data_IF_864266960444
#
_entry.id   IF_864266960444
#
_cell.length_a   1.000
_cell.length_b   1.000
_cell.length_c   1.000
_cell.angle_alpha   90.00
_cell.angle_beta   90.00
_cell.angle_gamma   90.00
#
_symmetry.space_group_name_H-M   'P 1'
#
loop_
_entity.id
_entity.type
_entity.pdbx_description
1 polymer ?
#
# COMPACT_ATOMS: atom_id res chain seq x y z
N UNK A 1 6.17 72.48 13.19
CA UNK A 1 6.08 71.12 12.12
C UNK A 1 5.09 69.85 12.32
N UNK A 2 3.75 70.07 11.40
CA UNK A 2 2.08 68.97 12.23
C UNK A 2 2.31 68.73 10.49
N UNK A 3 2.58 68.00 9.42
CA UNK A 3 1.67 67.36 8.89
C UNK A 3 0.75 66.63 9.08
N UNK A 4 -0.22 66.38 8.27
CA UNK A 4 -1.69 66.13 8.49
C UNK A 4 -1.85 64.62 8.57
N UNK A 5 -1.91 64.00 9.39
CA UNK A 5 -2.53 62.48 9.05
C UNK A 5 -3.75 62.27 7.97
N UNK A 6 -3.23 61.90 6.64
CA UNK A 6 -4.14 61.35 5.99
C UNK A 6 -4.41 60.00 6.30
N UNK A 7 -5.88 59.89 7.23
CA UNK A 7 -5.96 58.29 7.30
C UNK A 7 -6.80 57.94 5.51
N UNK A 8 -6.20 57.61 4.70
CA UNK A 8 -6.89 56.72 3.46
C UNK A 8 -6.77 55.65 4.29
N UNK A 9 -8.03 55.18 4.94
CA UNK A 9 -8.58 54.10 5.02
C UNK A 9 -9.16 53.21 3.49
N UNK A 10 -7.58 52.37 3.24
CA UNK A 10 -7.65 51.52 1.86
C UNK A 10 -7.96 50.17 2.38
N UNK A 11 -8.94 50.03 2.54
CA UNK A 11 -9.62 48.42 2.86
C UNK A 11 -9.12 47.79 1.68
N UNK A 12 -8.09 46.99 1.15
CA UNK A 12 -7.72 46.26 0.14
C UNK A 12 -8.05 44.83 0.75
N UNK A 13 -9.30 44.10 0.49
CA UNK A 13 -9.67 42.78 0.61
C UNK A 13 -9.10 41.97 -0.61
N UNK A 14 -8.24 41.30 0.13
CA UNK A 14 -7.29 40.51 -0.60
C UNK A 14 -7.76 39.30 -0.49
N UNK A 15 -8.73 38.71 -1.60
CA UNK A 15 -9.31 37.77 -2.02
C UNK A 15 -8.18 36.78 -2.75
N UNK A 16 -6.92 36.51 -1.99
CA UNK A 16 -5.66 35.80 -2.70
C UNK A 16 -6.18 34.22 -2.52
N UNK A 17 -6.54 34.31 -4.03
CA UNK A 17 -6.63 32.93 -4.83
C UNK A 17 -5.73 31.95 -4.01
N UNK A 18 -6.63 30.64 -3.85
CA UNK A 18 -5.94 29.15 -3.60
C UNK A 18 -3.94 29.31 -4.15
N UNK A 19 -3.36 28.89 -3.42
CA UNK A 19 -1.98 28.48 -4.13
C UNK A 19 -1.90 27.28 -4.05
N UNK A 20 -2.92 27.03 -5.64
CA UNK A 20 -2.27 26.12 -5.89
C UNK A 20 -0.68 25.55 -5.73
N UNK A 21 -0.09 25.00 -4.12
CA UNK A 21 1.22 24.54 -4.55
C UNK A 21 1.29 23.77 -5.39
N UNK A 22 2.40 23.64 -6.69
CA UNK A 22 2.85 23.21 -7.70
C UNK A 22 3.36 22.13 -7.09
N UNK A 23 2.40 20.47 -7.09
CA UNK A 23 2.79 19.50 -7.20
C UNK A 23 4.46 19.53 -7.91
N UNK A 24 5.31 19.76 -7.21
CA UNK A 24 6.16 18.81 -8.34
C UNK A 24 5.85 17.80 -7.67
N UNK A 25 5.98 16.61 -8.85
CA UNK A 25 6.32 15.12 -8.63
C UNK A 25 7.59 14.90 -8.55
N UNK A 26 7.88 15.15 -7.23
CA UNK A 26 9.06 14.13 -6.40
C UNK A 26 7.97 13.27 -5.80
N UNK A 27 7.11 12.28 -6.72
CA UNK A 27 6.77 11.27 -6.17
C UNK A 27 7.36 10.29 -5.90
N UNK A 28 7.92 10.68 -4.49
CA UNK A 28 8.02 9.69 -3.42
C UNK A 28 7.33 8.95 -2.31
N UNK A 29 5.87 8.94 -2.99
CA UNK A 29 4.50 8.51 -2.26
C UNK A 29 4.28 7.91 -3.31
N UNK A 30 4.17 7.38 -4.38
CA UNK A 30 2.84 6.43 -4.29
C UNK A 30 3.10 5.18 -3.27
N UNK A 31 2.01 5.55 -2.43
CA UNK A 31 1.82 4.38 -1.31
C UNK A 31 1.87 2.37 -1.63
N UNK A 32 2.52 2.20 -0.51
CA UNK A 32 2.47 1.10 -0.46
C UNK A 32 1.52 0.40 -0.62
N UNK A 33 1.20 -0.08 -2.13
CA UNK A 33 0.03 -0.98 -2.64
C UNK A 33 -0.16 -1.92 -1.30
N UNK A 34 -1.54 -2.45 -0.47
CA UNK A 34 -1.11 -3.16 0.69
C UNK A 34 -0.86 -4.53 0.29
N UNK A 35 -0.08 -4.97 0.67
CA UNK A 35 0.84 -6.20 0.37
C UNK A 35 -0.27 -7.13 0.02
N UNK A 36 -0.54 -7.89 -0.80
CA UNK A 36 -1.05 -9.04 -1.17
C UNK A 36 -1.73 -10.15 -0.36
N UNK A 37 -2.45 -10.63 -0.17
CA UNK A 37 -2.33 -11.01 1.67
C UNK A 37 -2.07 -12.51 0.98
N UNK A 38 -0.97 -13.28 1.35
CA UNK A 38 -0.11 -14.28 1.50
C UNK A 38 -1.16 -15.45 1.28
N UNK A 39 -0.79 -16.29 0.39
CA UNK A 39 -1.36 -16.99 -0.19
C UNK A 39 -1.49 -18.64 0.89
N UNK A 40 -2.71 -18.60 1.56
CA UNK A 40 -2.48 -19.09 2.86
C UNK A 40 -2.56 -21.11 2.24
N UNK A 41 -2.37 -21.59 1.19
CA UNK A 41 -1.86 -22.70 1.21
C UNK A 41 -0.31 -22.59 0.80
N UNK A 42 0.17 -21.93 0.24
CA UNK A 42 1.63 -21.67 0.45
C UNK A 42 2.14 -21.51 1.46
N UNK A 43 1.55 -20.71 2.28
CA UNK A 43 1.88 -20.61 3.48
C UNK A 43 2.17 -21.44 4.17
N UNK A 44 1.19 -22.26 4.34
CA UNK A 44 0.96 -24.10 4.92
C UNK A 44 1.43 -24.72 4.60
N UNK A 45 1.98 -24.81 2.94
CA UNK A 45 2.74 -25.53 1.95
C UNK A 45 4.49 -25.79 2.96
N UNK A 46 4.86 -24.19 2.88
CA UNK A 46 6.31 -23.95 3.67
C UNK A 46 6.10 -24.20 4.94
N UNK A 47 5.32 -24.07 5.58
CA UNK A 47 5.28 -24.56 7.35
C UNK A 47 5.33 -26.10 7.36
N UNK A 48 4.93 -26.89 6.42
CA UNK A 48 4.84 -28.77 6.26
C UNK A 48 6.32 -28.92 6.02
N UNK A 49 7.14 -27.88 5.84
CA UNK A 49 8.34 -27.94 5.56
C UNK A 49 8.80 -28.48 3.92
N UNK A 50 7.83 -27.91 3.67
CA UNK A 50 7.34 -28.40 1.43
C UNK A 50 7.68 -27.14 0.83
N UNK A 51 7.60 -27.54 -0.58
CA UNK A 51 7.94 -26.60 -1.31
C UNK A 51 6.57 -26.16 -2.62
N UNK A 52 6.25 -24.91 -2.65
CA UNK A 52 5.32 -24.46 -3.37
C UNK A 52 5.77 -23.98 -4.68
N UNK A 53 4.84 -24.84 -5.86
CA UNK A 53 4.58 -24.59 -7.14
C UNK A 53 3.82 -23.17 -7.73
N UNK A 54 4.14 -22.39 -8.12
CA UNK A 54 3.26 -21.56 -8.29
C UNK A 54 3.22 -21.66 -9.83
N UNK A 55 3.25 -22.76 -10.78
CA UNK A 55 2.80 -22.94 -11.97
C UNK A 55 1.75 -23.89 -11.36
N UNK A 56 1.06 -24.88 -10.83
CA UNK A 56 0.20 -25.38 -10.86
C UNK A 56 0.11 -25.99 -9.23
N UNK A 57 0.58 -24.97 -8.53
CA UNK A 57 -0.28 -24.85 -6.67
C UNK A 57 -0.37 -26.34 -6.34
N UNK A 58 0.78 -26.68 -6.44
CA UNK A 58 1.44 -28.26 -5.99
C UNK A 58 2.04 -28.08 -4.54
N UNK A 59 2.35 -28.74 -3.52
CA UNK A 59 3.37 -29.02 -2.56
C UNK A 59 4.20 -29.90 -2.79
N UNK A 60 5.27 -30.14 -2.58
CA UNK A 60 5.83 -30.92 -2.47
C UNK A 60 6.54 -31.08 -0.71
N UNK A 61 5.32 -32.36 -0.84
CA UNK A 61 6.41 -32.31 0.99
C UNK A 61 7.82 -32.53 1.23
N UNK A 62 8.32 -32.57 2.49
CA UNK A 62 9.87 -32.83 2.93
C UNK A 62 10.10 -34.58 2.29
N UNK A 63 8.78 -35.34 2.62
CA UNK A 63 8.83 -36.39 2.11
C UNK A 63 8.96 -36.56 0.47
N UNK A 64 8.97 -35.88 -0.25
CA UNK A 64 8.72 -35.56 -1.79
C UNK A 64 7.68 -36.17 -2.04
N UNK A 65 6.43 -36.27 -1.02
CA UNK A 65 5.28 -36.16 -2.06
C UNK A 65 4.89 -34.56 -2.35
N UNK A 66 3.66 -35.11 -3.79
CA UNK A 66 3.28 -33.96 -3.97
C UNK A 66 1.87 -34.36 -3.80
N UNK A 67 1.43 -33.19 -3.07
CA UNK A 67 -0.41 -33.01 -3.11
C UNK A 67 -0.51 -31.89 -3.48
N UNK A 68 -2.11 -31.71 -3.82
CA UNK A 68 -2.49 -29.92 -4.22
C UNK A 68 -2.73 -29.33 -2.69
N UNK A 69 -2.04 -27.78 -2.86
CA UNK A 69 -1.47 -27.34 -1.46
C UNK A 69 -2.97 -26.92 -1.27
N UNK A 70 -4.02 -26.45 -1.99
CA UNK A 70 -5.46 -25.93 -1.43
C UNK A 70 -5.98 -26.94 -0.56
N UNK A 71 -6.08 -28.20 -1.08
CA UNK A 71 -7.09 -29.68 -0.89
C UNK A 71 -5.98 -29.74 0.69
N UNK A 72 -5.07 -30.10 0.51
CA UNK A 72 -4.03 -29.92 1.58
C UNK A 72 -4.32 -28.93 2.92
N UNK A 73 -4.59 -27.20 2.33
CA UNK A 73 -4.97 -26.67 3.80
C UNK A 73 -6.06 -26.60 4.02
N UNK A 74 -7.02 -27.15 3.21
CA UNK A 74 -8.78 -27.13 3.79
C UNK A 74 -8.85 -28.40 4.59
N UNK A 75 -8.22 -29.42 4.16
CA UNK A 75 -7.94 -30.75 4.63
C UNK A 75 -7.16 -30.38 6.47
N UNK A 76 -6.47 -29.92 6.44
CA UNK A 76 -5.96 -29.62 8.20
C UNK A 76 -7.24 -28.42 8.89
N UNK A 77 -8.21 -28.22 8.92
CA UNK A 77 -8.96 -26.77 9.12
C UNK A 77 -10.29 -27.57 10.19
N UNK A 78 -10.26 -29.45 9.50
CA UNK A 78 -11.55 -29.99 10.10
C UNK A 78 -10.93 -30.86 10.72
#
# INVERSE_FOLDING_TARGET
>A
MLNKIAITFSLLISLAACNSSEKDPSTKADMAKPMEKANPAAVYCIEQQGSYNLENSDCILKTGEVVNAWNFYRSSQK
#
